data_IF_030429257320
#
_entry.id   IF_030429257320
#
_cell.length_a   1.000
_cell.length_b   1.000
_cell.length_c   1.000
_cell.angle_alpha   90.00
_cell.angle_beta   90.00
_cell.angle_gamma   90.00
#
_symmetry.space_group_name_H-M   'P 1'
#
loop_
_entity.id
_entity.type
_entity.pdbx_description
1 polymer ?
#
# COMPACT_ATOMS: atom_id res chain seq x y z
N UNK A 1 -9.23 -71.13 -44.54
CA UNK A 1 -9.03 -69.60 -45.04
C UNK A 1 -9.49 -69.20 -43.75
N UNK A 2 -8.85 -69.05 -42.02
CA UNK A 2 -8.95 -68.20 -41.55
C UNK A 2 -8.61 -66.55 -41.05
N UNK A 3 -9.73 -66.02 -41.41
CA UNK A 3 -9.37 -64.71 -41.17
C UNK A 3 -9.49 -64.49 -39.43
N UNK A 4 -7.84 -63.61 -39.25
CA UNK A 4 -7.64 -63.28 -37.77
C UNK A 4 -8.00 -61.74 -37.93
N UNK A 5 -8.90 -61.74 -36.85
CA UNK A 5 -9.53 -60.18 -36.67
C UNK A 5 -8.57 -59.45 -35.37
N UNK A 6 -7.46 -58.46 -35.74
CA UNK A 6 -6.69 -57.93 -35.20
C UNK A 6 -7.59 -56.78 -34.39
N UNK A 7 -7.76 -56.81 -32.91
CA UNK A 7 -8.75 -56.07 -31.99
C UNK A 7 -7.43 -54.93 -31.78
N UNK A 8 -7.08 -53.82 -31.95
CA UNK A 8 -6.31 -52.59 -31.91
C UNK A 8 -7.11 -52.04 -30.22
N UNK A 9 -6.16 -52.02 -29.25
CA UNK A 9 -5.91 -51.40 -28.16
C UNK A 9 -5.51 -49.86 -28.29
N UNK A 10 -7.07 -49.31 -28.15
CA UNK A 10 -7.07 -47.86 -27.80
C UNK A 10 -6.41 -47.34 -26.44
N UNK A 11 -5.14 -46.18 -26.51
CA UNK A 11 -4.66 -46.42 -25.75
C UNK A 11 -5.17 -45.09 -25.02
N UNK A 12 -6.21 -44.90 -24.36
CA UNK A 12 -6.80 -44.01 -23.40
C UNK A 12 -5.87 -43.18 -22.89
N UNK A 13 -5.37 -42.52 -22.90
CA UNK A 13 -4.28 -41.53 -22.18
C UNK A 13 -5.04 -39.97 -21.59
N UNK A 14 -5.47 -40.61 -20.67
CA UNK A 14 -6.08 -39.16 -19.92
C UNK A 14 -5.18 -38.19 -19.39
N UNK A 15 -5.61 -37.00 -20.22
CA UNK A 15 -4.95 -36.19 -19.58
C UNK A 15 -5.50 -36.19 -18.39
N UNK A 16 -4.63 -35.67 -17.13
CA UNK A 16 -4.46 -34.96 -15.87
C UNK A 16 -4.73 -33.82 -16.23
N UNK A 17 -5.23 -33.20 -15.79
CA UNK A 17 -5.51 -31.93 -15.93
C UNK A 17 -4.91 -31.32 -14.53
N UNK A 18 -3.78 -30.99 -14.73
CA UNK A 18 -2.99 -30.27 -13.84
C UNK A 18 -3.81 -28.85 -12.87
N UNK A 19 -4.13 -29.31 -11.90
CA UNK A 19 -5.03 -28.45 -10.88
C UNK A 19 -4.22 -27.36 -10.85
N UNK A 20 -5.40 -25.58 -11.48
CA UNK A 20 -4.68 -24.39 -11.56
C UNK A 20 -3.65 -24.41 -10.35
N UNK A 21 -2.78 -23.92 -10.79
CA UNK A 21 -1.81 -22.98 -9.94
C UNK A 21 -2.58 -22.35 -8.97
N UNK A 22 -2.53 -22.87 -7.74
CA UNK A 22 -2.97 -21.97 -6.39
C UNK A 22 -2.26 -20.41 -6.40
N UNK A 23 -2.48 -19.10 -7.45
CA UNK A 23 -1.74 -17.72 -7.27
C UNK A 23 -1.84 -17.75 -5.70
N UNK A 24 -0.58 -17.07 -5.06
CA UNK A 24 -0.38 -16.69 -4.02
C UNK A 24 -1.19 -15.43 -3.32
N UNK A 25 -2.10 -15.35 -3.35
CA UNK A 25 -2.77 -14.57 -2.73
C UNK A 25 -2.97 -14.51 -1.49
N UNK A 26 -2.82 -13.04 -1.00
CA UNK A 26 -2.90 -12.49 0.31
C UNK A 26 -2.98 -13.69 1.15
N UNK A 27 -2.72 -14.32 2.38
CA UNK A 27 -3.49 -14.93 2.90
C UNK A 27 -4.48 -14.67 3.98
N UNK A 28 -5.93 -15.05 4.27
CA UNK A 28 -6.88 -14.73 4.88
C UNK A 28 -6.36 -14.26 6.78
N UNK A 29 -5.45 -14.79 6.97
CA UNK A 29 -4.56 -14.73 8.16
C UNK A 29 -3.49 -13.23 8.27
N UNK A 30 -2.82 -13.23 7.02
CA UNK A 30 -2.40 -11.99 6.73
C UNK A 30 -3.37 -10.85 6.73
N UNK A 31 -4.22 -10.82 5.61
CA UNK A 31 -5.54 -9.99 6.02
C UNK A 31 -5.97 -9.47 6.90
N UNK A 32 -6.34 -10.15 8.24
CA UNK A 32 -6.84 -10.08 9.27
C UNK A 32 -5.91 -9.51 10.45
N UNK A 33 -4.75 -9.61 9.71
CA UNK A 33 -3.59 -8.74 11.13
C UNK A 33 -3.25 -7.41 10.56
N UNK A 34 -3.31 -7.31 8.83
CA UNK A 34 -3.51 -5.94 8.41
C UNK A 34 -4.89 -5.08 8.82
N UNK A 35 -5.67 -6.14 8.86
CA UNK A 35 -7.13 -4.84 9.15
C UNK A 35 -7.05 -4.88 10.60
N UNK A 36 -6.49 -6.15 11.75
CA UNK A 36 -6.13 -5.00 12.73
C UNK A 36 -5.39 -4.36 13.37
N UNK A 37 -4.23 -4.01 12.50
CA UNK A 37 -3.13 -2.58 12.56
C UNK A 37 -3.55 -1.42 12.11
N UNK A 38 -4.45 -2.15 11.15
CA UNK A 38 -5.01 -0.49 10.31
C UNK A 38 -6.59 -0.12 11.76
N UNK A 39 -7.02 -0.72 12.36
CA UNK A 39 -7.60 -0.64 13.34
C UNK A 39 -6.73 0.33 14.78
N UNK A 40 -5.67 -0.27 14.93
CA UNK A 40 -5.03 -0.06 15.93
C UNK A 40 -4.21 1.49 15.59
N UNK A 41 -3.70 1.58 14.30
CA UNK A 41 -3.37 3.01 13.60
C UNK A 41 -4.17 4.08 14.01
N UNK A 42 -5.70 3.55 13.28
CA UNK A 42 -6.98 5.12 13.36
C UNK A 42 -6.98 5.03 14.97
N UNK A 43 -6.70 4.15 15.92
CA UNK A 43 -7.23 4.18 17.19
C UNK A 43 -6.19 5.34 17.92
N UNK A 44 -4.54 4.92 16.86
CA UNK A 44 -3.60 5.43 17.55
C UNK A 44 -3.40 7.16 17.03
N UNK A 45 -4.63 7.47 16.14
CA UNK A 45 -4.48 8.99 15.74
C UNK A 45 -5.26 9.78 16.37
N UNK A 46 -6.09 9.43 17.59
CA UNK A 46 -6.74 9.78 18.22
C UNK A 46 -6.02 10.54 19.35
N UNK A 47 -4.60 9.93 19.52
CA UNK A 47 -4.17 10.71 20.53
C UNK A 47 -3.12 11.73 20.10
N UNK A 48 -2.97 11.63 18.57
CA UNK A 48 -1.79 12.50 17.80
C UNK A 48 -2.42 13.95 18.11
N UNK A 49 -1.47 15.28 18.22
CA UNK A 49 -1.69 16.34 17.89
C UNK A 49 -2.08 16.69 16.23
N UNK A 50 -2.81 16.91 16.15
CA UNK A 50 -3.06 17.30 14.55
C UNK A 50 -1.89 18.58 13.80
N UNK A 51 -1.42 17.88 12.79
CA UNK A 51 -0.69 19.27 12.01
C UNK A 51 -1.95 20.17 11.69
N UNK A 52 -1.71 21.18 11.74
CA UNK A 52 -2.91 22.50 11.23
C UNK A 52 -2.23 22.61 10.25
N UNK A 53 -2.89 22.84 8.82
CA UNK A 53 -3.17 23.35 7.60
C UNK A 53 -3.78 24.63 7.71
N UNK A 54 -2.71 25.63 7.94
CA UNK A 54 -3.60 27.06 7.40
C UNK A 54 -2.33 28.07 6.89
N UNK A 55 -1.67 27.59 6.41
CA UNK A 55 -0.99 28.49 5.02
C UNK A 55 -1.38 28.17 3.52
N UNK A 56 -1.64 28.46 2.23
CA UNK A 56 -2.07 28.21 0.97
C UNK A 56 -1.69 27.14 0.56
N UNK A 57 -0.51 26.71 0.31
CA UNK A 57 0.20 25.52 0.13
C UNK A 57 0.70 24.82 1.27
N UNK A 58 0.28 23.84 1.59
CA UNK A 58 1.38 22.85 2.79
C UNK A 58 1.37 21.62 1.99
N UNK A 59 2.38 20.96 2.70
CA UNK A 59 3.09 19.51 2.18
C UNK A 59 2.62 18.59 3.21
N UNK A 60 2.30 17.69 3.60
CA UNK A 60 2.88 16.82 4.54
C UNK A 60 3.06 15.48 4.04
N UNK A 61 4.04 15.00 3.98
CA UNK A 61 5.40 13.78 4.10
C UNK A 61 5.24 12.75 4.77
N UNK A 62 5.67 11.48 4.34
CA UNK A 62 5.94 10.17 5.13
C UNK A 62 7.74 10.64 5.99
N UNK A 63 7.39 10.95 7.09
CA UNK A 63 8.57 10.34 8.20
C UNK A 63 8.24 9.87 9.54
N UNK A 64 9.31 10.11 10.42
CA UNK A 64 8.96 8.96 11.59
C UNK A 64 7.59 9.91 12.68
N UNK A 65 7.15 11.00 12.09
CA UNK A 65 6.06 11.21 12.96
C UNK A 65 4.80 10.67 12.26
N UNK A 66 5.05 9.92 11.89
CA UNK A 66 4.01 9.10 11.67
C UNK A 66 3.81 8.09 12.47
N UNK A 67 2.55 7.96 12.87
CA UNK A 67 2.03 6.76 13.74
C UNK A 67 2.42 5.16 13.36
N UNK A 68 3.19 4.61 13.68
CA UNK A 68 3.84 3.31 13.51
C UNK A 68 4.86 3.58 12.34
N UNK A 69 5.38 4.93 12.31
CA UNK A 69 6.77 4.95 10.74
C UNK A 69 7.61 4.52 11.58
N UNK A 70 8.86 3.62 11.25
CA UNK A 70 9.88 3.59 11.22
C UNK A 70 10.54 4.32 9.61
N UNK A 71 11.58 5.13 10.05
CA UNK A 71 12.36 5.44 8.89
C UNK A 71 13.20 4.51 8.32
N UNK A 72 13.32 4.41 7.23
CA UNK A 72 14.16 3.46 6.28
C UNK A 72 14.85 4.00 5.15
N UNK A 73 16.05 3.21 5.10
CA UNK A 73 17.01 3.38 3.75
C UNK A 73 16.47 3.38 2.48
N UNK A 74 16.69 4.44 1.44
CA UNK A 74 15.79 4.43 0.31
C UNK A 74 16.84 3.56 -0.81
N UNK A 75 15.85 2.63 -1.17
CA UNK A 75 16.76 2.05 -2.16
C UNK A 75 16.85 2.68 -3.72
N UNK A 76 18.21 2.20 -4.04
CA UNK A 76 18.41 2.96 -5.02
C UNK A 76 17.78 3.28 -6.34
N UNK A 77 16.96 2.02 -6.90
CA UNK A 77 15.94 2.31 -7.23
C UNK A 77 14.88 2.76 -6.92
N UNK A 78 14.43 3.46 -6.49
CA UNK A 78 13.37 4.00 -5.73
C UNK A 78 13.38 5.73 -6.17
N UNK A 79 12.31 6.28 -6.46
CA UNK A 79 12.11 7.55 -6.36
C UNK A 79 12.51 8.74 -5.27
N UNK A 80 14.00 9.54 -5.87
CA UNK A 80 14.50 10.24 -4.64
C UNK A 80 13.45 10.98 -3.61
N UNK A 81 13.36 10.88 -2.30
CA UNK A 81 12.40 11.79 -1.22
C UNK A 81 12.86 12.98 -1.80
N UNK A 82 11.95 14.13 -1.47
CA UNK A 82 12.41 15.53 -1.40
C UNK A 82 12.94 15.77 0.27
N UNK A 83 13.37 17.33 0.45
CA UNK A 83 13.40 17.60 1.61
C UNK A 83 12.27 17.42 2.68
N UNK A 84 12.52 16.87 4.08
CA UNK A 84 11.69 16.27 4.35
C UNK A 84 10.62 15.36 4.22
N UNK A 85 10.91 14.80 3.30
CA UNK A 85 10.43 13.44 3.27
C UNK A 85 11.31 11.81 3.42
N UNK A 86 10.85 10.92 3.96
CA UNK A 86 11.77 9.99 4.36
C UNK A 86 10.58 8.34 4.05
N UNK A 87 11.55 7.27 3.23
CA UNK A 87 10.84 6.27 2.86
C UNK A 87 10.56 5.75 4.78
N UNK A 88 9.34 5.09 4.64
CA UNK A 88 9.13 4.49 5.94
C UNK A 88 8.32 2.86 5.93
N UNK A 89 9.28 2.08 6.77
CA UNK A 89 8.02 0.87 7.31
C UNK A 89 7.32 0.74 8.22
N UNK A 90 7.01 -0.16 8.71
CA UNK A 90 6.41 -0.62 10.38
C UNK A 90 7.17 -0.51 11.37
N UNK A 91 6.67 0.28 12.03
CA UNK A 91 7.85 0.43 13.47
C UNK A 91 7.64 -0.93 14.21
N UNK A 92 6.19 -1.31 14.07
CA UNK A 92 5.98 -2.56 15.34
C UNK A 92 6.72 -4.28 14.85
N UNK A 93 6.60 -3.99 13.47
CA UNK A 93 7.14 -4.91 12.35
C UNK A 93 8.52 -4.80 11.06
N UNK A 94 9.56 -4.21 11.44
CA UNK A 94 10.64 -3.77 10.98
C UNK A 94 10.93 -4.62 9.60
N UNK A 95 10.71 -5.62 9.91
CA UNK A 95 11.18 -6.97 8.88
C UNK A 95 9.94 -7.51 8.50
N UNK A 96 8.79 -7.07 9.00
CA UNK A 96 7.33 -7.81 8.52
C UNK A 96 7.02 -7.84 6.79
N UNK A 97 5.94 -8.80 6.11
CA UNK A 97 5.73 -8.33 5.23
C UNK A 97 4.92 -7.21 4.63
N UNK A 98 4.52 -6.81 5.65
CA UNK A 98 3.17 -5.87 5.30
C UNK A 98 3.70 -4.82 6.61
N UNK A 99 3.56 -2.99 6.45
CA UNK A 99 3.28 -2.36 6.98
C UNK A 99 1.95 -1.50 7.18
N UNK A 100 1.59 -0.96 8.25
CA UNK A 100 0.22 0.60 8.13
C UNK A 100 0.87 1.72 8.86
N UNK A 101 1.16 3.04 8.51
CA UNK A 101 1.43 4.01 8.84
C UNK A 101 0.02 5.02 8.48
N UNK A 102 -0.28 5.58 9.57
CA UNK A 102 -0.79 6.79 9.52
C UNK A 102 -0.75 8.48 9.56
N UNK A 103 -1.70 9.18 9.53
CA UNK A 103 -0.96 11.04 9.99
C UNK A 103 -2.39 11.29 10.20
N UNK A 104 -2.96 12.09 10.76
CA UNK A 104 -3.74 13.33 11.32
C UNK A 104 -3.54 14.52 11.36
N UNK A 105 -4.43 15.41 10.07
CA UNK A 105 -4.36 16.81 10.26
C UNK A 105 -5.27 17.46 10.23
N UNK A 106 -5.13 18.55 10.34
CA UNK A 106 -6.49 19.53 10.96
C UNK A 106 -6.61 20.67 9.44
N UNK A 107 -7.34 20.64 8.58
CA UNK A 107 -7.29 22.03 7.76
C UNK A 107 -8.57 23.08 7.74
N UNK A 108 -7.75 24.29 7.97
CA UNK A 108 -9.00 25.24 8.57
C UNK A 108 -9.77 26.30 7.54
N UNK A 109 -9.35 26.17 6.05
CA UNK A 109 -10.16 26.80 5.53
C UNK A 109 -10.43 25.69 3.82
N UNK A 110 -10.92 26.52 2.77
CA UNK A 110 -11.46 25.58 2.05
C UNK A 110 -10.19 25.40 0.94
N UNK A 111 -10.72 23.78 0.33
CA UNK A 111 -9.23 23.69 0.01
C UNK A 111 -9.67 23.64 -1.68
N UNK A 112 -9.24 24.08 -2.57
CA UNK A 112 -8.62 24.63 -3.71
C UNK A 112 -8.38 23.46 -4.46
N UNK A 113 -7.14 22.48 -4.25
CA UNK A 113 -6.59 21.57 -4.75
C UNK A 113 -6.20 20.82 -3.82
N UNK A 114 -6.16 19.77 -3.81
CA UNK A 114 -5.19 18.55 -3.08
C UNK A 114 -4.91 17.15 -4.15
N UNK A 115 -3.52 16.71 -3.89
CA UNK A 115 -3.32 15.60 -4.59
C UNK A 115 -2.34 14.26 -3.91
N UNK A 116 -2.29 13.59 -3.44
CA UNK A 116 -1.43 12.47 -3.08
C UNK A 116 -0.46 12.07 -3.98
N UNK A 117 0.58 12.33 -3.64
CA UNK A 117 1.88 11.36 -4.64
C UNK A 117 2.37 10.09 -3.66
N UNK A 118 2.63 8.72 -4.31
CA UNK A 118 2.71 7.23 -3.62
C UNK A 118 3.65 6.62 -4.34
N UNK A 119 4.74 6.87 -3.49
CA UNK A 119 5.42 5.63 -3.89
C UNK A 119 5.39 4.23 -3.30
N UNK A 120 5.44 2.88 -3.42
CA UNK A 120 5.17 2.03 -2.43
C UNK A 120 5.77 1.21 -3.57
N UNK A 121 7.40 0.17 -2.52
CA UNK A 121 7.21 -1.14 -2.75
C UNK A 121 6.66 -2.19 -1.69
N UNK A 122 6.03 -3.10 -2.83
CA UNK A 122 5.49 -2.89 -4.06
C UNK A 122 3.51 -2.50 -4.26
N UNK A 123 2.53 -2.60 -2.85
CA UNK A 123 1.32 -2.55 -2.94
C UNK A 123 0.90 -1.80 -2.27
N UNK A 124 -0.26 -1.27 -2.19
CA UNK A 124 -0.86 -0.08 -1.16
C UNK A 124 -1.98 -0.30 -0.87
N UNK A 125 -3.20 -0.03 -0.08
CA UNK A 125 -4.38 0.59 -0.12
C UNK A 125 -4.75 1.65 0.80
N UNK A 126 -5.25 2.63 0.39
CA UNK A 126 -5.05 4.10 1.63
C UNK A 126 -6.34 4.59 1.34
N UNK A 127 -6.47 4.95 2.60
CA UNK A 127 -7.90 5.09 2.99
C UNK A 127 -7.72 6.64 3.15
N UNK A 128 -8.62 7.82 3.16
CA UNK A 128 -8.92 8.92 3.52
C UNK A 128 -10.07 9.15 3.94
N UNK A 129 -9.85 9.44 5.66
CA UNK A 129 -11.37 9.74 6.26
C UNK A 129 -11.83 8.07 6.32
N UNK A 130 -11.63 7.44 6.20
CA UNK A 130 -12.35 5.97 6.63
C UNK A 130 -12.95 5.38 4.57
N UNK A 131 -12.12 5.99 3.52
CA UNK A 131 -12.75 5.90 2.17
C UNK A 131 -11.75 5.76 1.79
N UNK A 132 -11.64 4.58 0.61
CA UNK A 132 -10.37 4.18 -0.39
C UNK A 132 -9.99 5.12 -1.38
N UNK A 133 -9.09 5.26 -1.27
CA UNK A 133 -8.45 6.27 -2.58
C UNK A 133 -7.73 5.30 -3.35
N UNK A 134 -6.85 4.59 -2.68
CA UNK A 134 -6.26 3.83 -3.82
C UNK A 134 -6.65 2.05 -3.10
N UNK A 135 -6.95 1.29 -4.22
CA UNK A 135 -7.12 -0.06 -3.78
C UNK A 135 -5.96 -0.46 -5.02
N UNK A 136 -4.91 -1.16 -4.42
CA UNK A 136 -3.94 -1.74 -5.73
C UNK A 136 -4.03 -3.63 -5.01
N UNK A 137 -4.03 -3.79 -6.63
CA UNK A 137 -4.11 -5.63 -6.35
C UNK A 137 -3.16 -6.09 -6.52
N UNK A 138 -2.57 -7.01 -5.19
CA UNK A 138 -1.44 -7.73 -5.77
C UNK A 138 -1.19 -9.33 -6.67
N UNK A 139 -2.70 -9.12 -6.98
CA UNK A 139 -2.76 -10.42 -8.31
C UNK A 139 -2.43 -9.61 -9.30
N UNK A 140 -2.37 -7.86 -9.78
CA UNK A 140 -2.67 -7.58 -10.72
C UNK A 140 -0.81 -6.91 -11.08
N UNK A 141 0.04 -6.90 -12.15
CA UNK A 141 0.83 -6.04 -12.19
C UNK A 141 1.24 -4.58 -11.95
N UNK A 142 0.44 -4.22 -10.94
CA UNK A 142 0.36 -2.90 -10.71
C UNK A 142 1.41 -2.54 -9.08
N UNK A 143 2.35 -1.94 -9.49
CA UNK A 143 3.42 -1.69 -8.47
C UNK A 143 3.43 -0.17 -8.45
N UNK A 144 3.72 0.35 -7.47
CA UNK A 144 3.99 1.90 -7.14
C UNK A 144 5.37 2.79 -6.80
N UNK A 145 6.50 0.93 -6.82
CA UNK A 145 7.82 1.63 -6.46
C UNK A 145 7.86 2.61 -7.59
N UNK A 146 8.40 2.59 -8.47
CA UNK A 146 9.27 4.15 -9.45
C UNK A 146 8.18 4.13 -10.63
N UNK A 147 8.16 5.54 -11.06
CA UNK A 147 8.10 6.40 -10.67
C UNK A 147 7.32 6.84 -9.55
N UNK A 148 6.48 6.05 -9.27
CA UNK A 148 5.11 6.48 -8.02
C UNK A 148 4.45 6.90 -8.78
N UNK A 149 2.70 7.18 -7.76
CA UNK A 149 1.84 8.01 -9.03
C UNK A 149 1.33 8.88 -8.25
N UNK A 150 0.47 9.55 -8.72
CA UNK A 150 -0.21 11.14 -8.76
C UNK A 150 -1.94 10.45 -8.15
N UNK A 151 -2.51 10.85 -7.35
CA UNK A 151 -3.95 11.24 -7.49
C UNK A 151 -4.27 12.18 -6.81
N UNK A 152 -5.51 12.38 -7.36
CA UNK A 152 -6.82 13.55 -6.92
C UNK A 152 -7.44 13.17 -5.49
N UNK A 153 -7.49 13.89 -4.45
CA UNK A 153 -7.58 13.33 -3.30
C UNK A 153 -8.78 14.62 -2.63
N UNK A 154 -9.16 15.71 -3.48
CA UNK A 154 -9.81 16.86 -3.03
C UNK A 154 -11.35 16.68 -2.45
N UNK A 155 -11.91 15.25 -3.27
CA UNK A 155 -13.37 14.80 -2.69
C UNK A 155 -13.09 14.15 -1.52
N UNK A 156 -11.99 13.58 -0.78
CA UNK A 156 -12.00 12.85 0.13
C UNK A 156 -11.78 13.62 1.29
N UNK A 157 -11.31 15.05 1.69
CA UNK A 157 -10.78 15.60 2.37
C UNK A 157 -11.81 16.69 2.79
N UNK A 158 -12.14 17.00 4.11
CA UNK A 158 -12.65 18.14 4.49
C UNK A 158 -12.19 19.24 5.42
N UNK A 159 -12.97 20.04 5.34
CA UNK A 159 -12.52 21.10 6.35
C UNK A 159 -12.36 20.85 7.98
N UNK A 160 -11.35 20.72 8.47
CA UNK A 160 -11.33 20.35 9.95
C UNK A 160 -10.79 19.21 9.60
N UNK A 161 -10.84 18.42 11.09
CA UNK A 161 -10.11 17.02 11.13
C UNK A 161 -9.96 15.75 9.78
N UNK A 162 -8.54 15.57 9.19
CA UNK A 162 -8.87 14.22 8.54
C UNK A 162 -8.01 13.52 9.04
N UNK A 163 -7.89 11.98 8.75
CA UNK A 163 -7.16 11.21 8.75
C UNK A 163 -6.48 10.32 7.41
N UNK A 164 -5.15 10.13 7.14
CA UNK A 164 -4.69 8.95 5.97
C UNK A 164 -4.27 7.87 6.69
N UNK A 165 -4.64 6.87 6.37
CA UNK A 165 -3.82 5.16 6.95
C UNK A 165 -3.16 4.65 5.35
N UNK A 166 -2.81 4.22 5.41
CA UNK A 166 -1.56 3.58 3.83
C UNK A 166 -1.56 2.15 4.70
N UNK A 167 -1.86 1.24 4.25
CA UNK A 167 -1.49 0.14 4.27
C UNK A 167 -0.94 -0.51 2.96
N UNK A 168 0.52 -0.91 3.41
CA UNK A 168 1.84 -1.18 2.53
C UNK A 168 2.09 -2.42 2.52
N UNK A 169 1.62 -3.38 1.19
CA UNK A 169 2.44 -4.81 1.02
C UNK A 169 3.58 -4.72 0.02
N UNK A 170 4.60 -5.68 0.99
CA UNK A 170 5.68 -6.20 0.37
C UNK A 170 5.43 -8.05 -0.59
N UNK A 171 6.11 -7.57 -1.79
CA UNK A 171 5.75 -8.86 -2.85
C UNK A 171 6.88 -9.76 -2.78
N UNK A 172 6.25 -11.05 -2.84
CA UNK A 172 5.50 -11.97 -2.85
C UNK A 172 4.84 -11.78 -1.04
N UNK A 173 3.67 -11.88 -1.55
CA UNK A 173 2.89 -11.56 -0.59
C UNK A 173 2.71 -11.78 1.37
N UNK A 174 4.05 -12.99 1.52
CA UNK A 174 4.02 -13.35 3.02
C UNK A 174 5.54 -13.03 3.13
N UNK A 175 6.81 -12.70 2.01
CA UNK A 175 7.86 -12.35 2.04
C UNK A 175 8.21 -11.09 3.03
N UNK A 176 8.94 -11.73 4.05
CA UNK A 176 9.66 -10.66 4.61
C UNK A 176 10.70 -9.53 4.07
N UNK A 177 10.55 -7.95 4.85
CA UNK A 177 11.47 -7.16 4.06
C UNK A 177 12.98 -7.36 4.63
N UNK A 178 14.00 -7.65 3.22
CA UNK A 178 15.29 -7.35 3.73
C UNK A 178 16.36 -6.52 2.61
N UNK A 179 17.35 -6.93 3.01
CA UNK A 179 18.19 -6.39 1.57
C UNK A 179 18.09 -6.45 0.28
N UNK A 180 17.68 -8.10 0.32
CA UNK A 180 17.36 -8.65 -1.07
C UNK A 180 16.23 -8.42 -1.58
N UNK A 181 15.04 -8.02 -0.59
CA UNK A 181 13.69 -8.05 -0.81
C UNK A 181 13.00 -6.58 0.04
N UNK A 182 13.79 -5.33 -1.10
CA UNK A 182 13.16 -4.41 0.00
C UNK A 182 11.81 -3.74 -0.10
N UNK A 183 11.19 -3.32 0.93
CA UNK A 183 10.30 -2.63 0.98
C UNK A 183 9.80 -1.31 1.62
N UNK A 184 9.23 -0.31 1.08
CA UNK A 184 9.24 1.05 1.70
C UNK A 184 8.15 1.97 1.31
N UNK A 185 7.13 2.61 2.02
CA UNK A 185 6.60 3.84 1.47
C UNK A 185 7.17 5.13 1.51
N UNK A 186 7.07 5.89 0.49
CA UNK A 186 6.68 7.45 0.53
C UNK A 186 5.80 8.15 -0.11
N UNK A 187 5.09 8.70 0.55
CA UNK A 187 3.69 9.66 0.38
C UNK A 187 4.05 10.98 0.34
N UNK A 188 3.54 11.67 -0.24
CA UNK A 188 3.09 13.22 -0.10
C UNK A 188 1.83 13.80 -0.25
N UNK A 189 1.41 14.24 0.56
CA UNK A 189 0.14 14.76 0.43
C UNK A 189 0.47 16.28 -0.11
N UNK A 190 -0.47 16.86 -0.76
CA UNK A 190 -0.01 18.46 -1.41
C UNK A 190 -1.20 19.45 -1.30
N UNK A 191 -1.69 20.10 -0.48
CA UNK A 191 -2.59 20.64 -0.33
C UNK A 191 -2.95 21.95 -0.41
N UNK A 192 -3.42 22.72 -1.62
CA UNK A 192 -3.78 23.97 -2.06
C UNK A 192 -4.92 24.60 -1.25
N UNK A 193 -4.68 25.72 -0.65
CA UNK A 193 -6.24 26.44 -0.20
C UNK A 193 -6.83 27.69 -0.88
N UNK A 194 -8.02 27.61 -0.73
CA UNK A 194 -8.92 29.29 -1.60
C UNK A 194 -8.38 30.16 -0.83
N UNK A 195 -8.05 31.41 -1.71
CA UNK A 195 -7.44 32.81 -1.02
C UNK A 195 -8.69 33.44 -0.10
#
# INVERSE_FOLDING_TARGET
MHKRTVRGKANNTVKQLQAPRRHNGIRASSVAKVMRTMIAAQRSLNAQNPVVISQRTRRISTNRNWVNALEIERNPAWVAPQSGESYVWGRNDPNGPAAVVARRFTIRDDIERASLFLSVDNFAIVLINGRPVVIDNPQGNVSFFNPGRSFNIRRFLRRGTNDIVIAAFNFPSNANRSGDNPAGVLARIEIELED
#
